data_IF_268653551224
#
_entry.id   IF_268653551224
#
_cell.length_a   1.000
_cell.length_b   1.000
_cell.length_c   1.000
_cell.angle_alpha   90.00
_cell.angle_beta   90.00
_cell.angle_gamma   90.00
#
_symmetry.space_group_name_H-M   'P 1'
#
loop_
_entity.id
_entity.type
_entity.pdbx_description
1 polymer ?
#
# COMPACT_ATOMS: atom_id res chain seq x y z
N UNK A 1 8.68 5.20 -15.72
CA UNK A 1 9.45 6.33 -14.32
C UNK A 1 10.71 5.60 -14.38
N UNK A 2 11.93 6.37 -14.34
CA UNK A 2 13.20 5.48 -13.77
C UNK A 2 13.76 5.59 -12.65
N UNK A 3 13.12 4.30 -11.75
CA UNK A 3 13.30 4.43 -10.51
C UNK A 3 15.09 3.94 -10.06
N UNK A 4 15.14 4.78 -9.03
CA UNK A 4 16.63 3.93 -8.39
C UNK A 4 15.94 2.61 -7.65
N UNK A 5 17.04 1.86 -7.67
CA UNK A 5 17.16 0.33 -7.13
C UNK A 5 17.96 0.47 -5.79
N UNK A 6 18.18 -0.43 -4.77
CA UNK A 6 18.59 -1.24 -3.49
C UNK A 6 18.33 -2.10 -3.07
N UNK A 7 19.33 -3.04 -3.19
CA UNK A 7 18.89 -5.16 -3.19
C UNK A 7 18.14 -5.12 -2.03
N UNK A 8 18.32 -4.53 -0.92
CA UNK A 8 17.02 -4.28 0.31
C UNK A 8 15.66 -4.00 0.39
N UNK A 9 15.47 -4.00 -0.65
CA UNK A 9 13.93 -2.83 -0.79
C UNK A 9 13.30 -3.76 -2.06
N UNK A 10 12.17 -4.30 -2.11
CA UNK A 10 11.22 -4.96 -2.91
C UNK A 10 11.59 -4.43 -3.99
N UNK A 11 11.59 -4.60 -5.26
CA UNK A 11 11.66 -3.94 -6.83
C UNK A 11 9.94 -4.04 -6.75
N UNK A 12 9.66 -3.36 -7.43
CA UNK A 12 8.49 -2.91 -7.98
C UNK A 12 8.06 -3.75 -9.35
N UNK A 13 7.32 -5.32 -9.04
CA UNK A 13 6.73 -5.88 -10.41
C UNK A 13 5.14 -5.58 -10.11
N UNK A 14 4.60 -6.53 -11.12
CA UNK A 14 3.29 -6.90 -11.90
C UNK A 14 2.20 -6.48 -10.42
N UNK A 15 2.28 -6.98 -9.52
CA UNK A 15 2.06 -6.15 -8.09
C UNK A 15 1.84 -4.76 -8.14
N UNK A 16 2.97 -4.19 -8.31
CA UNK A 16 3.00 -2.74 -7.66
C UNK A 16 2.37 -1.97 -8.91
N UNK A 17 2.54 -2.15 -10.25
CA UNK A 17 2.44 -2.04 -11.60
C UNK A 17 0.75 -2.07 -11.58
N UNK A 18 0.25 -2.97 -10.92
CA UNK A 18 -1.37 -3.64 -11.56
C UNK A 18 -2.00 -1.87 -10.18
N UNK A 19 -1.79 -1.83 -9.13
CA UNK A 19 -1.62 -1.15 -8.27
C UNK A 19 -1.69 0.57 -8.64
N UNK A 20 -0.47 0.75 -9.00
CA UNK A 20 -0.33 1.91 -9.67
C UNK A 20 -1.41 2.46 -10.96
N UNK A 21 -1.46 1.28 -11.95
CA UNK A 21 -2.57 1.59 -13.11
C UNK A 21 -3.88 1.90 -12.79
N UNK A 22 -4.24 1.19 -11.49
CA UNK A 22 -5.64 0.99 -11.22
C UNK A 22 -5.93 2.48 -10.24
N UNK A 23 -5.48 2.96 -9.23
CA UNK A 23 -4.99 4.32 -8.78
C UNK A 23 -5.44 5.31 -9.40
N UNK A 24 -4.47 5.75 -10.76
CA UNK A 24 -4.71 6.28 -11.92
C UNK A 24 -5.78 6.18 -12.66
N UNK A 25 -6.61 5.32 -12.91
CA UNK A 25 -8.01 5.24 -13.15
C UNK A 25 -8.90 5.17 -12.38
N UNK A 26 -8.45 5.08 -11.16
CA UNK A 26 -9.90 5.62 -10.15
C UNK A 26 -9.26 6.70 -9.53
N UNK A 27 -8.89 7.56 -9.87
CA UNK A 27 -8.73 8.45 -9.34
C UNK A 27 -9.43 10.03 -9.66
N UNK A 28 -10.53 9.68 -11.25
CA UNK A 28 -11.44 10.40 -12.43
C UNK A 28 -12.33 10.48 -10.98
N UNK A 29 -12.95 9.08 -10.36
CA UNK A 29 -13.90 8.73 -10.07
C UNK A 29 -14.28 9.13 -8.14
N UNK A 30 -12.67 8.87 -7.98
CA UNK A 30 -12.61 8.94 -5.91
C UNK A 30 -11.77 10.11 -5.59
N UNK A 31 -12.30 11.55 -5.76
CA UNK A 31 -11.38 12.46 -4.95
C UNK A 31 -10.78 12.50 -3.84
N UNK A 32 -10.72 11.00 -3.24
CA UNK A 32 -10.23 10.91 -1.70
C UNK A 32 -8.41 10.93 -2.22
N UNK A 33 -8.41 10.47 -3.56
CA UNK A 33 -6.89 9.97 -3.85
C UNK A 33 -6.05 11.24 -3.99
N UNK A 34 -7.02 12.79 -4.13
CA UNK A 34 -5.93 13.79 -5.06
C UNK A 34 -6.36 14.73 -2.95
N UNK A 35 -6.70 14.30 -1.99
CA UNK A 35 -6.63 14.30 -0.92
C UNK A 35 -5.08 14.21 -0.22
N UNK A 36 -5.50 14.35 1.16
CA UNK A 36 -4.72 13.72 1.90
C UNK A 36 -4.15 12.05 2.13
N UNK A 37 -3.66 11.86 1.83
CA UNK A 37 -3.14 10.24 1.40
C UNK A 37 -2.44 9.25 2.15
N UNK A 38 -2.17 8.72 2.87
CA UNK A 38 -1.50 7.64 3.18
C UNK A 38 -1.05 6.11 2.99
N UNK A 39 0.27 6.45 2.55
CA UNK A 39 0.63 4.93 1.63
C UNK A 39 1.49 4.58 2.84
N UNK A 40 1.22 3.07 3.34
CA UNK A 40 2.01 1.82 4.01
C UNK A 40 2.84 0.71 3.41
N UNK A 41 3.86 0.76 3.72
CA UNK A 41 4.50 -0.19 3.37
C UNK A 41 5.15 0.51 1.73
N UNK A 42 5.97 1.83 1.81
CA UNK A 42 6.27 2.30 0.81
C UNK A 42 7.18 1.75 -0.44
N UNK A 43 8.45 1.06 0.41
CA UNK A 43 8.93 0.22 -0.34
C UNK A 43 10.27 0.98 -1.36
N UNK A 44 10.38 1.03 -2.73
CA UNK A 44 10.94 1.92 -3.58
C UNK A 44 10.41 3.46 -3.59
N UNK A 45 9.13 3.50 -3.22
CA UNK A 45 8.13 4.89 -3.30
C UNK A 45 7.27 5.15 -4.58
N UNK A 46 7.38 4.12 -5.30
CA UNK A 46 6.58 3.63 -6.99
C UNK A 46 4.71 3.92 -6.32
N UNK A 47 4.31 3.61 -5.85
CA UNK A 47 2.72 3.82 -5.33
C UNK A 47 2.61 5.15 -5.06
N UNK A 48 3.35 6.04 -3.91
CA UNK A 48 3.61 7.10 -2.99
C UNK A 48 3.92 8.25 -4.84
N UNK A 49 4.63 7.82 -5.34
CA UNK A 49 4.93 8.80 -6.84
C UNK A 49 3.82 9.05 -7.48
N UNK A 50 2.72 8.08 -7.42
CA UNK A 50 1.68 7.90 -8.63
C UNK A 50 1.12 8.66 -8.02
N UNK A 51 0.46 8.49 -6.73
CA UNK A 51 -0.51 9.13 -5.89
C UNK A 51 -0.26 11.02 -6.03
N UNK A 52 1.51 11.22 -5.39
CA UNK A 52 1.94 12.55 -5.77
C UNK A 52 1.51 12.93 -7.32
N UNK A 53 1.92 12.24 -8.25
CA UNK A 53 1.58 12.90 -9.49
C UNK A 53 -0.21 12.91 -9.90
N UNK A 54 -0.94 12.25 -9.05
CA UNK A 54 -2.36 12.44 -9.25
C UNK A 54 -2.83 13.22 -8.59
N UNK A 55 -1.84 14.41 -7.89
CA UNK A 55 -1.86 15.64 -7.03
C UNK A 55 -2.63 15.25 -5.31
N UNK A 56 -2.25 14.13 -5.08
CA UNK A 56 -2.31 13.94 -3.66
C UNK A 56 -1.49 14.34 -2.85
N UNK A 57 -1.59 15.12 -1.96
CA UNK A 57 -0.95 15.22 -0.31
C UNK A 57 -0.15 14.23 0.14
N UNK A 58 0.89 13.34 0.09
CA UNK A 58 1.17 12.51 0.34
C UNK A 58 2.30 11.94 1.40
N UNK A 59 1.53 11.12 2.50
CA UNK A 59 1.80 10.57 3.63
C UNK A 59 3.15 8.91 3.15
N UNK A 60 3.97 8.62 3.30
CA UNK A 60 4.16 7.25 3.30
C UNK A 60 4.74 6.94 4.34
N UNK A 61 4.93 5.49 4.81
CA UNK A 61 5.62 5.00 5.57
C UNK A 61 6.21 3.51 5.59
N UNK A 62 7.02 2.84 5.65
CA UNK A 62 7.88 1.80 5.68
C UNK A 62 8.65 1.58 7.14
N UNK A 63 8.90 0.09 7.30
CA UNK A 63 9.43 -0.45 8.87
C UNK A 63 11.17 -0.39 8.36
N UNK A 64 11.06 -1.02 6.98
CA UNK A 64 12.44 -1.15 6.65
C UNK A 64 13.08 0.54 6.25
N UNK A 65 14.13 0.92 7.24
CA UNK A 65 14.74 2.02 6.81
C UNK A 65 15.56 2.24 5.14
N UNK A 66 15.81 1.58 4.92
CA UNK A 66 16.33 1.42 3.44
C UNK A 66 15.12 1.74 2.42
N UNK A 67 14.14 1.11 2.25
CA UNK A 67 13.05 2.05 1.72
C UNK A 67 12.44 3.46 2.12
N UNK A 68 12.60 3.84 3.21
CA UNK A 68 12.77 5.36 3.42
C UNK A 68 13.58 6.30 2.82
N UNK A 69 14.88 5.76 2.76
CA UNK A 69 15.95 6.10 2.17
C UNK A 69 16.08 6.61 0.68
N UNK A 70 15.58 5.23 -0.07
CA UNK A 70 15.20 4.68 -1.58
C UNK A 70 14.02 5.73 -2.03
N UNK A 71 12.69 5.79 -1.25
CA UNK A 71 11.80 6.64 -1.29
C UNK A 71 11.82 7.74 -1.63
N UNK A 72 12.74 8.35 -0.74
CA UNK A 72 13.10 9.98 -0.36
C UNK A 72 13.77 10.41 -1.85
N UNK A 73 14.77 9.39 -2.07
CA UNK A 73 15.66 9.54 -3.40
C UNK A 73 14.53 9.64 -4.59
N UNK A 74 14.06 8.39 -5.17
CA UNK A 74 13.06 8.99 -5.84
C UNK A 74 11.89 9.61 -6.17
N UNK A 75 11.69 9.99 -5.05
CA UNK A 75 10.59 11.20 -4.62
C UNK A 75 11.52 12.42 -5.33
N UNK A 76 12.51 12.85 -4.99
CA UNK A 76 13.50 13.74 -5.21
C UNK A 76 13.75 14.24 -6.64
N UNK A 77 14.09 12.90 -7.32
CA UNK A 77 14.59 12.70 -8.49
C UNK A 77 13.01 12.95 -9.64
N UNK A 78 12.61 12.30 -8.78
CA UNK A 78 10.56 12.71 -9.87
C UNK A 78 10.39 14.32 -9.53
N UNK A 79 10.91 15.06 -8.97
CA UNK A 79 10.51 16.51 -8.53
C UNK A 79 9.36 16.76 -7.83
N UNK A 80 8.77 15.32 -6.54
CA UNK A 80 7.89 14.84 -5.87
C UNK A 80 8.01 15.53 -4.09
N UNK A 81 7.11 16.59 -3.45
CA UNK A 81 7.52 16.13 -2.16
C UNK A 81 6.48 15.47 -1.34
N UNK A 82 7.04 14.14 -0.85
CA UNK A 82 6.42 13.00 -0.02
C UNK A 82 6.71 13.34 1.17
N UNK A 83 5.98 13.45 2.41
CA UNK A 83 6.52 12.72 3.91
C UNK A 83 6.55 11.62 3.77
N UNK A 84 7.99 10.97 4.20
CA UNK A 84 8.54 9.97 4.68
C UNK A 84 8.86 9.55 5.59
N UNK A 85 8.48 8.62 6.56
CA UNK A 85 8.14 8.16 8.16
C UNK A 85 8.80 6.44 8.35
N UNK A 86 10.04 6.64 9.09
CA UNK A 86 10.41 5.18 9.50
C UNK A 86 9.23 4.71 10.63
N UNK A 87 8.41 3.54 10.68
CA UNK A 87 7.77 2.51 11.93
C UNK A 87 6.51 1.79 11.13
N UNK A 88 6.00 0.89 12.31
CA UNK A 88 5.19 0.06 12.22
C UNK A 88 4.19 0.57 11.58
N UNK A 89 3.22 -0.10 10.47
CA UNK A 89 1.87 0.67 9.82
C UNK A 89 1.63 1.94 10.54
N UNK A 90 0.79 2.53 11.23
CA UNK A 90 0.11 3.71 12.00
C UNK A 90 0.99 4.47 12.74
N UNK A 91 2.02 3.59 13.46
CA UNK A 91 2.85 4.26 14.75
C UNK A 91 3.22 6.20 14.08
N UNK A 92 4.36 6.21 13.12
CA UNK A 92 4.83 7.19 12.29
C UNK A 92 3.93 8.34 12.14
N UNK A 93 2.74 8.14 12.14
CA UNK A 93 1.72 8.83 11.81
C UNK A 93 0.59 9.42 12.97
N UNK A 94 0.77 8.57 14.39
CA UNK A 94 -0.18 8.97 15.73
C UNK A 94 -1.59 9.36 15.17
N UNK A 95 -2.40 10.39 15.98
CA UNK A 95 -3.49 10.11 15.60
C UNK A 95 -4.41 10.96 14.07
N UNK A 96 -3.46 11.18 13.02
CA UNK A 96 -3.90 11.93 11.79
C UNK A 96 -4.74 11.05 11.14
N UNK A 97 -6.01 11.80 10.78
CA UNK A 97 -6.58 11.05 9.76
C UNK A 97 -6.45 11.41 8.13
N UNK A 98 -6.50 10.22 7.33
CA UNK A 98 -6.43 10.67 6.10
C UNK A 98 -7.86 10.79 5.23
N UNK A 99 -7.66 11.04 4.03
CA UNK A 99 -8.79 10.90 2.98
C UNK A 99 -9.20 9.62 2.22
N UNK A 100 -7.60 8.96 2.13
CA UNK A 100 -7.36 7.27 1.51
C UNK A 100 -6.01 6.53 2.12
N UNK A 101 -6.10 5.48 2.79
CA UNK A 101 -5.56 4.83 2.75
C UNK A 101 -4.97 3.50 2.08
N UNK A 102 -3.85 3.68 1.48
CA UNK A 102 -3.33 2.83 -0.13
C UNK A 102 -2.14 1.81 0.75
N UNK A 103 -1.85 0.65 0.42
CA UNK A 103 -1.01 -0.56 0.28
C UNK A 103 -0.90 -1.69 -0.59
N UNK A 104 0.14 -1.97 -1.02
CA UNK A 104 0.72 -2.80 -1.31
C UNK A 104 1.25 -3.98 -0.38
N UNK A 105 0.58 -4.93 0.55
CA UNK A 105 1.07 -5.29 2.00
C UNK A 105 1.57 -6.47 1.07
N UNK A 106 2.80 -7.21 1.89
CA UNK A 106 2.88 -8.10 1.86
C UNK A 106 1.93 -9.28 2.22
N UNK A 107 2.12 -10.43 1.06
CA UNK A 107 0.74 -11.27 0.92
C UNK A 107 1.17 -12.95 0.86
N UNK A 108 2.58 -13.23 1.12
CA UNK A 108 3.42 -15.09 1.01
C UNK A 108 3.07 -15.15 2.44
N UNK A 109 2.93 -16.41 2.41
CA UNK A 109 3.26 -17.16 3.67
C UNK A 109 4.51 -17.39 3.48
N UNK A 110 5.35 -17.51 4.87
CA UNK A 110 6.53 -17.56 5.43
C UNK A 110 7.35 -18.91 4.98
N UNK A 111 8.51 -18.93 4.14
CA UNK A 111 9.12 -20.15 3.87
C UNK A 111 9.84 -20.13 2.59
N UNK A 112 9.94 -18.79 2.22
CA UNK A 112 10.55 -18.44 0.97
C UNK A 112 12.17 -17.92 1.58
N UNK A 113 13.06 -18.02 0.23
CA UNK A 113 14.49 -18.28 0.33
C UNK A 113 14.96 -16.38 0.13
N UNK A 114 15.27 -16.17 1.04
CA UNK A 114 15.55 -14.23 0.51
C UNK A 114 17.03 -14.12 1.00
N UNK A 115 17.87 -13.12 -0.04
CA UNK A 115 19.38 -12.58 0.49
C UNK A 115 19.39 -12.00 1.76
N UNK A 116 17.78 -11.05 1.74
CA UNK A 116 17.84 -10.22 3.18
C UNK A 116 16.63 -10.34 3.68
N UNK A 117 16.78 -10.04 5.04
CA UNK A 117 15.37 -9.89 6.22
C UNK A 117 14.19 -8.98 5.67
N UNK A 118 15.17 -8.14 5.06
CA UNK A 118 13.78 -6.43 4.71
C UNK A 118 13.31 -7.18 3.26
N UNK A 119 13.59 -8.13 2.66
CA UNK A 119 13.28 -8.61 1.36
C UNK A 119 12.44 -9.23 1.76
N UNK A 120 12.08 -10.54 3.12
CA UNK A 120 11.11 -11.25 3.81
C UNK A 120 10.21 -10.25 4.05
N UNK A 121 10.39 -10.02 5.00
CA UNK A 121 9.36 -8.58 5.53
C UNK A 121 8.62 -7.93 4.31
N UNK A 122 8.96 -7.61 3.33
CA UNK A 122 8.36 -6.59 2.84
C UNK A 122 7.22 -7.79 1.51
N UNK A 123 7.57 -9.25 1.99
CA UNK A 123 6.78 -9.70 1.25
C UNK A 123 6.01 -11.09 1.79
N UNK A 124 6.20 -11.78 3.33
CA UNK A 124 5.60 -12.57 3.73
C UNK A 124 4.81 -11.83 5.04
N UNK A 125 3.51 -12.20 5.04
CA UNK A 125 2.76 -11.35 5.34
C UNK A 125 1.78 -12.11 6.67
N UNK A 126 2.80 -13.38 6.66
CA UNK A 126 2.73 -14.09 8.57
C UNK A 126 2.16 -15.26 7.62
N UNK A 127 1.66 -16.05 8.92
CA UNK A 127 1.24 -17.84 8.72
C UNK A 127 0.34 -17.89 7.21
N UNK A 128 -0.78 -16.80 7.16
CA UNK A 128 -1.80 -17.27 6.20
C UNK A 128 -1.64 -16.30 5.24
N UNK A 129 -0.73 -15.45 5.10
CA UNK A 129 -0.51 -14.52 4.15
C UNK A 129 -1.53 -12.87 4.51
N UNK A 130 -2.18 -13.12 5.63
CA UNK A 130 -2.67 -11.98 5.52
C UNK A 130 -2.95 -11.29 7.29
N UNK A 131 -2.16 -12.01 7.98
CA UNK A 131 -2.22 -10.88 9.55
C UNK A 131 -1.63 -9.50 9.16
N UNK A 132 -0.77 -9.26 8.10
CA UNK A 132 -0.33 -7.74 8.17
C UNK A 132 -1.86 -7.27 7.64
N UNK A 133 -2.19 -7.22 6.81
CA UNK A 133 -3.65 -6.94 6.33
C UNK A 133 -4.72 -6.64 7.10
N UNK A 134 -4.99 -8.03 8.14
CA UNK A 134 -5.46 -7.80 9.27
C UNK A 134 -5.71 -7.05 10.18
N UNK A 135 -4.18 -6.41 10.28
CA UNK A 135 -3.49 -5.31 11.10
C UNK A 135 -3.97 -4.65 10.78
N UNK A 136 -3.49 -3.57 9.37
CA UNK A 136 -3.96 -2.77 8.74
C UNK A 136 -5.28 -2.45 8.88
N UNK A 137 -6.34 -3.27 8.15
CA UNK A 137 -8.03 -3.00 8.75
C UNK A 137 -8.22 -2.85 9.98
N UNK A 138 -7.52 -3.51 10.82
CA UNK A 138 -8.39 -3.17 12.35
C UNK A 138 -7.74 -1.96 12.65
N UNK A 139 -6.64 -1.25 12.46
CA UNK A 139 -6.49 -0.14 12.61
C UNK A 139 -6.61 1.37 12.07
N UNK A 140 -7.30 0.77 10.51
CA UNK A 140 -7.47 1.83 9.50
C UNK A 140 -8.91 2.61 10.01
N UNK A 141 -9.92 2.22 10.51
CA UNK A 141 -10.44 2.97 10.91
C UNK A 141 -10.56 4.18 11.71
N UNK A 142 -9.38 4.24 12.52
CA UNK A 142 -9.08 5.28 13.69
C UNK A 142 -8.15 6.13 12.49
N UNK A 143 -7.92 6.04 11.86
CA UNK A 143 -6.94 6.88 10.31
C UNK A 143 -7.67 7.27 9.23
N UNK A 144 -9.11 6.78 8.78
CA UNK A 144 -9.94 7.16 8.01
C UNK A 144 -10.66 8.10 8.66
N UNK A 145 -11.05 9.62 7.39
CA UNK A 145 -11.85 10.40 7.29
C UNK A 145 -13.31 9.99 6.79
N UNK A 146 -14.04 10.56 7.28
CA UNK A 146 -15.61 10.05 7.28
C UNK A 146 -15.46 10.09 5.51
N UNK A 147 -16.54 9.01 4.85
CA UNK A 147 -16.11 8.62 3.73
C UNK A 147 -15.01 8.55 2.80
N UNK A 148 -14.16 8.26 3.44
CA UNK A 148 -12.75 7.32 3.06
C UNK A 148 -12.94 6.44 3.37
N UNK A 149 -11.19 5.92 2.03
CA UNK A 149 -11.42 4.68 1.82
C UNK A 149 -9.91 3.65 1.82
N UNK A 150 -10.09 2.43 1.92
CA UNK A 150 -8.72 1.47 2.05
C UNK A 150 -8.27 1.03 0.33
N UNK A 151 -7.41 1.55 -0.08
CA UNK A 151 -7.09 0.86 -1.80
C UNK A 151 -5.93 -0.27 -1.05
N UNK A 152 -6.37 -1.66 -1.54
CA UNK A 152 -5.39 -2.43 -1.06
C UNK A 152 -5.47 -3.54 -2.54
N UNK A 153 -4.30 -3.89 -2.82
CA UNK A 153 -3.39 -5.55 -3.84
C UNK A 153 -3.58 -6.31 -2.90
N UNK A 154 -4.96 -7.20 -3.14
CA UNK A 154 -4.97 -8.62 -2.68
C UNK A 154 -4.52 -9.49 -3.54
N UNK A 155 -3.71 -10.39 -3.26
CA UNK A 155 -3.57 -11.93 -3.59
C UNK A 155 -4.68 -13.40 -3.37
N UNK A 156 -4.78 -13.99 -4.62
CA UNK A 156 -5.36 -15.11 -3.94
C UNK A 156 -4.89 -16.19 -2.90
N UNK A 157 -4.15 -15.70 -2.58
CA UNK A 157 -3.22 -16.58 -1.82
C UNK A 157 -3.16 -16.48 -0.50
N UNK A 158 -3.87 -15.42 -0.07
CA UNK A 158 -4.36 -14.47 1.07
C UNK A 158 -5.38 -15.54 1.94
N UNK A 159 -5.49 -16.11 2.92
CA UNK A 159 -6.66 -16.22 3.80
C UNK A 159 -7.98 -15.18 3.86
N UNK A 160 -9.07 -15.33 3.95
CA UNK A 160 -10.09 -14.40 4.31
C UNK A 160 -9.79 -13.00 5.00
N UNK A 161 -10.09 -12.00 4.50
CA UNK A 161 -10.19 -10.63 5.11
C UNK A 161 -11.02 -10.87 6.25
N UNK A 162 -11.02 -9.81 7.50
CA UNK A 162 -12.10 -9.50 8.58
C UNK A 162 -13.07 -9.01 7.84
N UNK A 163 -14.34 -8.86 8.80
CA UNK A 163 -15.38 -8.75 8.64
C UNK A 163 -15.77 -6.91 8.20
N UNK A 164 -16.42 -6.16 8.21
CA UNK A 164 -17.18 -4.91 8.68
C UNK A 164 -17.02 -3.73 7.72
N UNK A 165 -16.31 -4.20 6.67
CA UNK A 165 -15.62 -3.72 5.17
C UNK A 165 -16.62 -3.62 4.14
N UNK A 166 -17.52 -3.18 3.50
CA UNK A 166 -17.82 -2.68 2.15
C UNK A 166 -16.54 -2.77 0.99
N UNK A 167 -16.69 -3.55 -0.06
CA UNK A 167 -15.74 -4.16 -0.79
C UNK A 167 -16.01 -4.07 -2.55
N UNK A 168 -15.16 -2.87 -2.88
CA UNK A 168 -15.78 -2.88 -4.65
C UNK A 168 -14.44 -3.35 -4.80
N UNK A 169 -14.33 -4.00 -6.29
CA UNK A 169 -13.36 -4.31 -6.97
C UNK A 169 -13.07 -3.61 -8.40
N UNK A 170 -11.95 -3.15 -8.28
CA UNK A 170 -11.38 -2.28 -9.65
C UNK A 170 -10.53 -2.96 -10.44
N UNK A 171 -10.00 -3.78 -10.38
CA UNK A 171 -9.27 -4.63 -11.13
C UNK A 171 -8.86 -6.00 -11.03
N UNK A 172 -8.40 -7.02 -11.65
CA UNK A 172 -7.70 -8.17 -11.50
C UNK A 172 -7.07 -9.21 -12.50
N UNK A 173 -6.04 -9.45 -12.23
CA UNK A 173 -5.10 -9.70 -13.14
C UNK A 173 -5.01 -11.41 -12.41
N UNK A 174 -4.89 -12.18 -13.57
CA UNK A 174 -3.98 -13.62 -13.30
C UNK A 174 -2.77 -13.66 -13.81
N UNK A 175 -1.31 -14.26 -12.70
CA UNK A 175 -0.09 -14.19 -13.18
C UNK A 175 0.50 -15.78 -12.55
N UNK A 176 0.26 -16.57 -13.37
CA UNK A 176 0.91 -18.19 -13.36
C UNK A 176 -0.30 -18.81 -12.70
N UNK A 177 -1.52 -18.63 -12.23
CA UNK A 177 -2.40 -19.59 -11.31
C UNK A 177 -2.23 -18.31 -10.37
N UNK A 178 -1.48 -17.20 -9.81
CA UNK A 178 -1.89 -16.57 -9.14
C UNK A 178 -3.08 -15.15 -9.65
N UNK A 179 -4.13 -14.82 -8.65
CA UNK A 179 -4.95 -13.52 -8.83
C UNK A 179 -4.50 -12.87 -8.15
N UNK A 180 -3.99 -11.64 -8.82
CA UNK A 180 -3.90 -10.49 -8.01
C UNK A 180 -5.48 -9.25 -8.30
N UNK A 181 -5.65 -8.76 -7.51
CA UNK A 181 -6.97 -8.00 -7.55
C UNK A 181 -7.08 -6.23 -6.68
N UNK A 182 -6.76 -5.50 -7.24
CA UNK A 182 -7.21 -4.03 -6.32
C UNK A 182 -8.52 -3.68 -6.27
N UNK A 183 -8.99 -3.54 -4.62
CA UNK A 183 -10.03 -3.25 -4.05
C UNK A 183 -10.13 -2.02 -3.09
N UNK A 184 -11.09 -1.62 -3.35
CA UNK A 184 -11.58 -0.07 -2.40
C UNK A 184 -11.85 -1.22 -1.14
N UNK A 185 -11.93 -0.17 -0.17
CA UNK A 185 -12.55 -1.05 1.01
C UNK A 185 -13.24 0.28 1.64
N UNK A 186 -14.04 0.49 1.92
CA UNK A 186 -14.83 1.66 3.05
C UNK A 186 -15.64 0.45 4.08
N UNK A 187 -15.84 1.47 5.19
CA UNK A 187 -16.57 1.44 6.60
C UNK A 187 -17.84 0.98 5.94
N UNK A 188 -19.13 -0.36 6.59
CA UNK A 188 -20.39 -0.65 6.41
C UNK A 188 -20.94 0.66 7.13
N UNK A 189 -21.63 1.18 6.63
CA UNK A 189 -22.62 2.39 7.84
C UNK A 189 -23.43 1.44 8.43
N UNK A 190 -23.28 1.18 9.89
CA UNK A 190 -24.25 1.12 10.32
C UNK A 190 -25.41 1.74 10.26
N UNK A 191 -26.69 1.31 9.86
CA UNK A 191 -28.10 1.63 9.69
C UNK A 191 -28.56 2.38 11.16
#
# INVERSE_FOLDING_TARGET
MDLRKDGRVYEPAEDSWLLCATLERAATRFPELHGTVLELGTGSGIVALTLAALGGAVTATDLNPHAIVLARRNARAAGHHIELSQGDLFEPVGDRRFDAIVCNPPYLPPGGEYDDRWLALAVEGGPTGAEFTQRLLTGAPHHLRPGGGVWLLLSSLMSELPEGWERERFDEQNFDGEILRVERLSLSVSG
#
